data_IF_397112313444
#
_entry.id   IF_397112313444
#
_cell.length_a   1.000
_cell.length_b   1.000
_cell.length_c   1.000
_cell.angle_alpha   90.00
_cell.angle_beta   90.00
_cell.angle_gamma   90.00
#
_symmetry.space_group_name_H-M   'P 1'
#
loop_
_entity.id
_entity.type
_entity.pdbx_description
1 polymer ?
#
# COMPACT_ATOMS: atom_id res chain seq x y z
N UNK A 1 -16.43 34.28 39.17
CA UNK A 1 -17.00 33.04 39.87
C UNK A 1 -15.79 32.26 39.72
N UNK A 2 -15.49 31.14 40.78
CA UNK A 2 -14.66 30.19 40.88
C UNK A 2 -15.03 28.73 40.11
N UNK A 3 -14.81 28.08 39.29
CA UNK A 3 -15.41 26.94 38.97
C UNK A 3 -15.03 25.84 40.12
N UNK A 4 -16.45 25.45 40.40
CA UNK A 4 -16.26 24.29 41.65
C UNK A 4 -15.62 22.78 41.13
N UNK A 5 -14.87 22.16 42.13
CA UNK A 5 -13.61 21.72 41.76
C UNK A 5 -14.87 20.13 42.56
N UNK A 6 -15.75 18.88 41.43
CA UNK A 6 -16.31 18.03 41.93
C UNK A 6 -15.39 16.91 43.12
N UNK A 7 -14.20 16.76 42.75
CA UNK A 7 -13.73 16.25 43.85
C UNK A 7 -13.39 16.24 45.38
N UNK A 8 -13.57 17.65 45.59
CA UNK A 8 -13.14 18.08 47.02
C UNK A 8 -13.85 17.92 48.34
N UNK A 9 -14.55 16.74 47.83
CA UNK A 9 -15.37 15.69 48.74
C UNK A 9 -14.99 14.33 49.14
N UNK A 10 -14.33 13.60 47.64
CA UNK A 10 -13.97 12.57 48.06
C UNK A 10 -12.74 11.87 48.78
N UNK A 11 -12.68 10.99 49.81
CA UNK A 11 -11.59 10.61 50.33
C UNK A 11 -10.46 9.48 48.75
N UNK A 12 -9.82 10.42 48.31
CA UNK A 12 -9.24 9.11 47.65
C UNK A 12 -8.02 8.18 48.19
N UNK A 13 -7.95 8.32 49.35
CA UNK A 13 -6.83 7.74 50.71
C UNK A 13 -7.84 5.93 50.07
N UNK A 14 -8.94 5.53 50.15
CA UNK A 14 -9.58 4.38 49.97
C UNK A 14 -9.82 3.61 48.61
N UNK A 15 -8.55 4.17 48.00
CA UNK A 15 -8.23 3.97 46.41
C UNK A 15 -6.83 3.20 46.80
N UNK A 16 -7.21 2.51 47.24
CA UNK A 16 -5.69 1.24 47.56
C UNK A 16 -5.52 0.58 46.50
N UNK A 17 -4.62 -0.19 46.27
CA UNK A 17 -4.89 -1.42 44.89
C UNK A 17 -4.74 -2.65 46.25
N UNK A 18 -6.21 -3.36 46.02
CA UNK A 18 -5.81 -4.80 46.79
C UNK A 18 -4.33 -5.84 46.71
N UNK A 19 -3.80 -5.78 47.89
CA UNK A 19 -3.06 -6.95 47.55
C UNK A 19 -3.15 -8.44 46.75
N UNK A 20 -1.97 -8.64 45.85
CA UNK A 20 -2.34 -9.91 45.24
C UNK A 20 -3.06 -11.27 45.72
N UNK A 21 -3.74 -11.55 45.29
CA UNK A 21 -4.16 -13.21 45.76
C UNK A 21 -3.73 -14.50 45.08
N UNK A 22 -2.90 -15.00 45.42
CA UNK A 22 -2.06 -15.53 44.19
C UNK A 22 -3.46 -16.70 44.41
N UNK A 23 -3.97 -16.62 42.86
CA UNK A 23 -5.66 -17.34 42.59
C UNK A 23 -4.49 -18.85 41.84
N UNK A 24 -4.76 -19.99 41.73
CA UNK A 24 -4.50 -20.82 40.74
C UNK A 24 -4.03 -20.45 39.27
N UNK A 25 -3.35 -21.15 39.14
CA UNK A 25 -3.54 -20.94 37.66
C UNK A 25 -3.34 -21.94 36.91
N UNK A 26 -4.82 -21.71 35.80
CA UNK A 26 -5.26 -22.96 35.57
C UNK A 26 -4.74 -23.02 34.01
N UNK A 27 -4.96 -24.68 33.60
CA UNK A 27 -3.82 -25.42 33.03
C UNK A 27 -4.24 -24.80 31.57
N UNK A 28 -3.08 -24.31 30.69
CA UNK A 28 -3.43 -23.43 28.93
C UNK A 28 -4.15 -24.33 28.58
N UNK A 29 -3.56 -25.63 28.26
CA UNK A 29 -4.55 -26.96 27.38
C UNK A 29 -6.44 -26.51 27.49
N UNK A 30 -6.42 -26.98 28.78
CA UNK A 30 -7.90 -26.68 28.89
C UNK A 30 -8.50 -25.68 28.55
N UNK A 31 -7.85 -24.48 28.90
CA UNK A 31 -8.48 -23.22 28.86
C UNK A 31 -8.84 -23.35 27.00
N UNK A 32 -8.00 -23.25 26.52
CA UNK A 32 -7.81 -23.76 24.62
C UNK A 32 -9.17 -24.73 24.40
N UNK A 33 -9.06 -25.85 25.05
CA UNK A 33 -10.26 -26.81 24.56
C UNK A 33 -11.56 -25.84 24.56
N UNK A 34 -11.87 -25.60 26.24
CA UNK A 34 -13.00 -24.56 26.38
C UNK A 34 -12.78 -23.46 25.33
N UNK A 35 -12.36 -22.67 24.99
CA UNK A 35 -11.99 -21.47 23.74
C UNK A 35 -12.87 -22.01 22.86
N UNK A 36 -12.10 -23.59 22.04
CA UNK A 36 -12.63 -23.94 20.70
C UNK A 36 -14.64 -24.23 21.01
N UNK A 37 -14.67 -24.99 21.98
CA UNK A 37 -15.59 -25.52 22.72
C UNK A 37 -16.64 -24.33 22.20
N UNK A 38 -16.50 -23.42 22.58
CA UNK A 38 -17.52 -22.33 22.68
C UNK A 38 -17.03 -20.91 21.93
N UNK A 39 -16.19 -21.40 20.83
CA UNK A 39 -16.71 -20.51 19.36
C UNK A 39 -15.47 -19.66 19.66
N UNK A 40 -14.54 -19.89 20.16
CA UNK A 40 -13.42 -18.15 20.36
C UNK A 40 -12.51 -18.56 19.59
N UNK A 41 -12.04 -18.91 18.36
CA UNK A 41 -11.29 -19.13 17.83
C UNK A 41 -10.06 -18.22 18.00
N UNK A 42 -8.55 -18.97 17.95
CA UNK A 42 -7.51 -18.69 18.23
C UNK A 42 -7.21 -17.42 17.12
N UNK A 43 -6.53 -15.99 17.26
CA UNK A 43 -6.07 -15.39 17.08
C UNK A 43 -4.28 -15.57 16.97
N UNK A 44 -4.10 -16.87 16.67
CA UNK A 44 -2.92 -16.88 16.42
C UNK A 44 -2.83 -17.28 14.87
N UNK A 45 -1.62 -16.06 14.00
CA UNK A 45 -1.39 -16.18 12.77
C UNK A 45 -1.72 -17.78 12.75
N UNK A 46 -2.06 -18.24 10.69
CA UNK A 46 -1.62 -18.96 10.08
C UNK A 46 -0.34 -19.12 9.92
N UNK A 47 0.77 -20.44 10.19
CA UNK A 47 1.81 -20.51 9.99
C UNK A 47 2.43 -20.27 8.51
N UNK A 48 3.40 -19.55 8.13
CA UNK A 48 3.84 -18.79 7.21
C UNK A 48 3.82 -19.87 6.07
N UNK A 49 3.19 -19.87 5.11
CA UNK A 49 2.90 -20.62 3.86
C UNK A 49 4.44 -20.24 2.81
N UNK A 50 5.13 -21.25 2.33
CA UNK A 50 6.70 -21.04 1.56
C UNK A 50 6.03 -19.46 0.61
N UNK A 51 6.97 -18.63 0.78
CA UNK A 51 6.64 -17.85 -0.17
C UNK A 51 6.68 -17.69 -1.33
N UNK A 52 5.22 -18.19 -1.88
CA UNK A 52 5.29 -17.77 -3.72
C UNK A 52 6.41 -16.32 -4.38
N UNK A 53 6.90 -16.19 -5.21
CA UNK A 53 7.75 -15.93 -5.95
C UNK A 53 7.11 -14.72 -6.07
N UNK A 54 7.41 -13.24 -4.76
CA UNK A 54 6.73 -12.38 -4.99
C UNK A 54 7.88 -11.68 -5.77
N UNK A 55 7.22 -10.98 -6.74
CA UNK A 55 7.88 -9.91 -7.63
C UNK A 55 8.69 -9.25 -7.01
N UNK A 56 10.03 -9.12 -7.10
CA UNK A 56 11.32 -8.67 -6.22
C UNK A 56 10.93 -7.19 -5.92
N UNK A 57 10.63 -6.79 -5.15
CA UNK A 57 10.08 -5.34 -4.95
C UNK A 57 11.27 -4.41 -4.52
N UNK A 58 10.77 -3.60 -6.35
CA UNK A 58 12.28 -2.13 -6.68
C UNK A 58 12.11 -1.75 -5.67
N UNK A 59 13.01 -1.26 -4.42
CA UNK A 59 12.81 0.00 -3.73
C UNK A 59 13.66 0.49 -4.21
N UNK A 60 13.56 2.00 -5.09
CA UNK A 60 14.10 2.84 -6.00
C UNK A 60 13.96 4.07 -5.46
N UNK A 61 14.57 4.58 -4.37
CA UNK A 61 14.46 5.82 -3.75
C UNK A 61 15.03 6.81 -5.11
N UNK A 62 14.29 7.27 -6.15
CA UNK A 62 14.90 8.59 -7.13
C UNK A 62 13.80 9.67 -7.34
N UNK A 63 13.91 10.24 -6.17
CA UNK A 63 12.84 11.36 -5.98
C UNK A 63 11.80 11.88 -7.20
N UNK A 64 11.30 10.65 -7.67
CA UNK A 64 10.26 11.00 -8.70
C UNK A 64 9.24 10.89 -8.06
N UNK A 65 8.33 11.44 -6.95
CA UNK A 65 7.29 11.80 -5.96
C UNK A 65 6.30 12.54 -7.29
N UNK A 66 6.28 12.82 -7.99
CA UNK A 66 4.92 12.95 -8.69
C UNK A 66 4.36 11.94 -10.03
N UNK A 67 2.91 12.06 -9.40
CA UNK A 67 1.99 10.95 -9.70
C UNK A 67 1.39 11.41 -11.39
N UNK A 68 1.90 10.15 -12.43
CA UNK A 68 1.44 10.92 -13.44
C UNK A 68 0.07 9.57 -13.52
N UNK A 69 -0.92 10.19 -13.80
CA UNK A 69 -2.37 9.68 -14.11
C UNK A 69 -2.83 9.70 -15.27
N UNK A 70 -1.99 8.18 -15.79
CA UNK A 70 -2.67 8.09 -17.05
C UNK A 70 -2.97 6.60 -17.62
N UNK A 71 -4.00 6.64 -18.46
CA UNK A 71 -4.54 5.68 -19.05
C UNK A 71 -3.98 4.57 -20.39
N UNK A 72 -3.56 3.53 -19.72
CA UNK A 72 -2.66 3.04 -21.26
C UNK A 72 -3.76 1.82 -21.68
N UNK A 73 -3.44 1.34 -22.90
CA UNK A 73 -3.97 -0.51 -23.16
C UNK A 73 -3.48 -1.52 -22.56
N UNK A 74 -3.50 -2.61 -22.50
CA UNK A 74 -2.86 -3.64 -21.94
C UNK A 74 -1.92 -4.13 -22.29
N UNK A 75 -1.27 -3.83 -23.57
CA UNK A 75 -0.80 -3.99 -24.29
C UNK A 75 0.57 -3.07 -24.12
N UNK A 76 0.59 -1.67 -23.42
CA UNK A 76 1.06 -1.02 -23.18
C UNK A 76 1.73 -1.48 -21.92
N UNK A 77 0.89 -1.96 -20.70
CA UNK A 77 0.84 -2.22 -19.78
C UNK A 77 2.64 -3.10 -19.78
N UNK A 78 2.15 -4.60 -20.52
CA UNK A 78 2.70 -5.57 -20.40
C UNK A 78 4.23 -4.76 -20.94
N UNK A 79 4.38 -3.94 -22.21
CA UNK A 79 5.38 -3.53 -22.46
C UNK A 79 5.89 -2.81 -21.51
N UNK A 80 5.76 -2.30 -21.03
CA UNK A 80 6.28 -1.33 -20.15
C UNK A 80 6.71 -2.26 -18.82
N UNK A 81 6.29 -3.06 -18.63
CA UNK A 81 6.28 -4.12 -17.52
C UNK A 81 7.91 -5.37 -17.72
N UNK A 82 7.92 -5.03 -18.95
CA UNK A 82 8.89 -5.85 -19.81
C UNK A 82 9.97 -5.21 -19.86
N UNK A 83 10.05 -3.88 -20.10
CA UNK A 83 11.27 -2.78 -20.06
C UNK A 83 11.56 -2.52 -18.40
N UNK A 84 11.03 -2.76 -17.19
CA UNK A 84 11.36 -2.58 -15.93
C UNK A 84 12.02 -3.93 -15.72
N UNK A 85 11.60 -4.98 -15.95
CA UNK A 85 12.34 -6.04 -15.99
C UNK A 85 13.75 -6.10 -16.31
N UNK A 86 13.78 -6.15 -17.58
CA UNK A 86 15.17 -5.51 -18.59
C UNK A 86 15.90 -5.07 -18.53
N UNK A 87 15.94 -3.42 -17.95
CA UNK A 87 16.60 -2.24 -17.79
C UNK A 87 17.02 -2.21 -15.96
N UNK A 88 15.99 -2.92 -15.18
CA UNK A 88 15.78 -2.93 -14.11
C UNK A 88 16.02 -1.17 -13.05
N UNK A 89 14.65 -0.68 -13.89
CA UNK A 89 14.81 0.47 -13.66
C UNK A 89 13.12 1.34 -13.47
N UNK A 90 12.81 2.00 -12.87
CA UNK A 90 11.30 2.16 -12.25
C UNK A 90 10.55 2.46 -13.09
N UNK A 91 9.34 2.10 -13.35
CA UNK A 91 8.56 2.96 -14.49
C UNK A 91 8.36 4.05 -14.89
N UNK A 92 8.85 5.06 -13.74
CA UNK A 92 9.15 6.62 -13.66
C UNK A 92 10.34 6.84 -15.09
N UNK A 93 11.34 6.10 -14.73
CA UNK A 93 12.74 6.34 -15.60
C UNK A 93 12.23 6.17 -16.94
N UNK A 94 11.72 4.98 -17.32
CA UNK A 94 11.33 4.10 -18.59
C UNK A 94 10.55 5.72 -19.36
N UNK A 95 9.26 6.05 -18.34
CA UNK A 95 8.82 7.44 -19.26
C UNK A 95 9.25 8.54 -19.52
N UNK A 96 10.39 9.14 -18.61
CA UNK A 96 11.41 10.22 -18.58
C UNK A 96 11.71 10.16 -20.05
N UNK A 97 12.61 8.80 -19.70
CA UNK A 97 13.40 8.09 -21.72
C UNK A 97 12.63 8.09 -22.96
N UNK A 98 11.63 7.48 -22.77
CA UNK A 98 9.94 7.61 -23.86
C UNK A 98 9.95 8.30 -24.15
N UNK A 99 9.57 9.97 -23.23
CA UNK A 99 9.27 11.22 -23.41
C UNK A 99 10.59 11.98 -24.20
N UNK A 100 12.15 12.14 -23.97
CA UNK A 100 12.94 12.33 -24.40
C UNK A 100 12.89 12.02 -25.88
N UNK A 101 12.97 10.75 -26.31
CA UNK A 101 12.61 10.10 -27.27
C UNK A 101 11.51 10.31 -28.20
N UNK A 102 10.33 10.61 -27.87
CA UNK A 102 9.45 11.17 -28.66
C UNK A 102 9.68 12.34 -28.59
N UNK A 103 10.42 13.73 -27.87
CA UNK A 103 10.52 14.73 -28.25
C UNK A 103 11.02 14.90 -29.16
N UNK A 104 12.19 13.38 -29.77
CA UNK A 104 12.87 13.57 -31.01
C UNK A 104 12.26 14.18 -32.27
N UNK A 105 10.89 12.72 -32.13
CA UNK A 105 10.21 12.59 -33.29
C UNK A 105 9.08 13.68 -33.47
N UNK A 106 8.65 14.05 -32.43
CA UNK A 106 7.02 14.68 -32.33
C UNK A 106 6.63 15.50 -33.59
N UNK A 107 7.27 15.93 -34.42
CA UNK A 107 7.02 16.26 -35.38
C UNK A 107 7.50 15.64 -37.14
N UNK A 108 7.72 14.72 -37.00
CA UNK A 108 7.79 13.89 -37.87
C UNK A 108 6.60 13.40 -38.14
N UNK A 109 6.40 13.72 -39.92
CA UNK A 109 5.17 13.30 -40.61
C UNK A 109 4.61 12.48 -41.07
N UNK A 110 5.28 10.95 -40.36
CA UNK A 110 4.97 9.78 -39.84
C UNK A 110 4.22 10.09 -38.86
N UNK A 111 4.61 10.86 -37.44
CA UNK A 111 4.21 10.28 -36.28
C UNK A 111 3.16 11.34 -36.24
N UNK A 112 2.99 12.53 -37.06
CA UNK A 112 2.19 13.13 -37.60
C UNK A 112 0.58 12.16 -37.76
N UNK A 113 0.96 11.76 -39.23
CA UNK A 113 0.01 11.02 -39.79
C UNK A 113 -1.16 9.91 -39.04
N UNK A 114 -0.04 9.56 -38.37
CA UNK A 114 -1.10 7.99 -37.52
C UNK A 114 -1.66 8.58 -36.58
N UNK A 115 -1.61 9.31 -36.03
CA UNK A 115 -1.64 10.33 -34.90
C UNK A 115 -3.01 11.06 -35.02
N UNK A 116 -3.24 11.91 -36.44
CA UNK A 116 -4.54 12.04 -36.55
C UNK A 116 -5.40 11.11 -37.60
N UNK A 117 -4.56 9.96 -37.62
CA UNK A 117 -5.65 9.17 -38.42
C UNK A 117 -6.64 8.01 -36.94
N UNK A 118 -5.61 7.72 -36.17
CA UNK A 118 -6.38 7.56 -34.35
C UNK A 118 -7.13 8.49 -34.18
N UNK A 119 -6.79 10.20 -33.76
CA UNK A 119 -7.21 10.67 -33.00
C UNK A 119 -7.83 11.91 -34.26
N UNK A 120 -8.84 11.74 -34.77
CA UNK A 120 -9.26 13.02 -35.40
C UNK A 120 -9.56 14.25 -35.56
N UNK A 121 -9.90 13.94 -34.14
CA UNK A 121 -10.26 15.14 -33.80
C UNK A 121 -9.78 16.25 -32.97
N UNK A 122 -7.89 15.58 -33.27
CA UNK A 122 -7.46 16.53 -32.67
C UNK A 122 -6.89 17.71 -33.73
N UNK A 123 -7.11 17.72 -34.70
CA UNK A 123 -7.03 18.78 -35.67
C UNK A 123 -7.89 19.98 -35.52
N UNK A 124 -8.78 19.60 -35.09
CA UNK A 124 -10.10 20.76 -35.00
C UNK A 124 -9.65 21.53 -33.86
N UNK A 125 -8.51 21.27 -32.98
CA UNK A 125 -7.96 22.40 -31.52
C UNK A 125 -6.99 23.08 -31.95
N UNK A 126 -6.53 23.13 -33.13
CA UNK A 126 -5.22 23.22 -33.44
C UNK A 126 -5.55 24.61 -34.48
#
# INVERSE_FOLDING_TARGET
MSRANPLDGLNLEEFQPKAPEAKPKADRDEIGRIAKENGFPSRQAPIEKPAEDRPRQHYFRTGRNKQINIKGSPECDEHLQRLVGELNVPKGVILEEALKALESIKFTAELTERLDREFPNRRKLR
#
